data_IF_220812025040
#
_entry.id   IF_220812025040
#
_cell.length_a   1.000
_cell.length_b   1.000
_cell.length_c   1.000
_cell.angle_alpha   90.00
_cell.angle_beta   90.00
_cell.angle_gamma   90.00
#
_symmetry.space_group_name_H-M   'P 1'
#
loop_
_entity.id
_entity.type
_entity.pdbx_description
1 polymer ?
#
# COMPACT_ATOMS: atom_id res chain seq x y z
N UNK A 1 -2.50 19.60 -13.18
CA UNK A 1 -3.03 20.37 -12.67
C UNK A 1 -4.92 20.52 -12.84
N UNK A 2 -5.57 19.94 -12.49
CA UNK A 2 -6.77 19.68 -13.35
C UNK A 2 -7.71 20.88 -13.16
N UNK A 3 -8.08 21.34 -14.14
CA UNK A 3 -8.99 22.50 -13.79
C UNK A 3 -10.40 21.97 -13.55
N UNK A 4 -11.39 21.92 -12.37
CA UNK A 4 -12.33 21.58 -12.72
C UNK A 4 -13.25 23.16 -12.73
N UNK A 5 -14.07 23.02 -14.09
CA UNK A 5 -14.65 24.41 -14.26
C UNK A 5 -16.06 23.92 -14.24
N UNK A 6 -16.27 24.59 -12.85
CA UNK A 6 -17.35 24.19 -11.81
C UNK A 6 -17.98 25.53 -12.37
N UNK A 7 -19.40 25.32 -13.36
CA UNK A 7 -20.24 25.85 -14.40
C UNK A 7 -21.26 26.32 -13.28
N UNK A 8 -21.40 27.04 -12.52
CA UNK A 8 -22.52 28.13 -11.77
C UNK A 8 -22.97 28.99 -12.96
N UNK A 9 -23.82 28.10 -13.82
CA UNK A 9 -24.78 28.34 -14.38
C UNK A 9 -26.49 28.42 -14.12
N UNK A 10 -27.56 28.73 -13.76
CA UNK A 10 -27.52 30.39 -13.25
C UNK A 10 -28.49 30.78 -12.64
N UNK A 11 -28.29 31.63 -11.99
CA UNK A 11 -29.72 32.23 -11.18
C UNK A 11 -30.43 32.88 -12.49
N UNK A 12 -31.98 32.47 -12.84
CA UNK A 12 -32.61 33.19 -13.99
C UNK A 12 -33.32 33.75 -13.33
N UNK A 13 -32.89 34.48 -12.58
CA UNK A 13 -33.94 35.42 -11.44
C UNK A 13 -34.90 35.98 -12.70
N UNK A 14 -36.32 35.54 -13.23
CA UNK A 14 -36.97 35.75 -14.04
C UNK A 14 -37.72 36.74 -13.58
N UNK A 15 -37.23 38.03 -14.19
CA UNK A 15 -38.01 39.11 -13.28
C UNK A 15 -39.65 39.64 -14.20
N UNK A 16 -39.91 38.95 -14.35
CA UNK A 16 -41.39 39.12 -14.68
C UNK A 16 -42.53 38.59 -14.06
N UNK A 17 -41.99 37.71 -12.73
CA UNK A 17 -42.85 36.89 -12.28
C UNK A 17 -43.47 37.53 -10.82
N UNK A 18 -42.38 38.45 -10.19
CA UNK A 18 -42.76 39.22 -9.18
C UNK A 18 -44.06 40.19 -9.31
N UNK A 19 -43.89 40.49 -10.18
CA UNK A 19 -44.76 41.60 -11.14
C UNK A 19 -46.31 41.27 -11.06
N UNK A 20 -46.40 40.09 -11.39
CA UNK A 20 -47.99 39.24 -11.43
C UNK A 20 -48.34 39.27 -10.00
N UNK A 21 -47.56 39.23 -9.01
CA UNK A 21 -48.06 38.93 -7.63
C UNK A 21 -48.42 40.35 -6.80
N UNK A 22 -47.29 41.48 -7.54
CA UNK A 22 -47.97 43.00 -7.02
C UNK A 22 -49.18 43.31 -7.69
N UNK A 23 -49.44 42.84 -9.14
CA UNK A 23 -50.85 42.80 -9.58
C UNK A 23 -51.73 42.57 -8.65
N UNK A 24 -52.03 41.20 -8.34
CA UNK A 24 -52.93 40.18 -7.72
C UNK A 24 -52.65 40.90 -6.09
N UNK A 25 -52.26 41.63 -5.91
CA UNK A 25 -52.33 42.26 -4.36
C UNK A 25 -52.75 43.59 -4.75
N UNK A 26 -52.40 44.49 -5.97
CA UNK A 26 -53.42 45.34 -5.92
C UNK A 26 -54.79 45.28 -6.25
N UNK A 27 -55.22 44.04 -7.12
CA UNK A 27 -56.80 44.19 -7.53
C UNK A 27 -57.11 43.41 -6.33
N UNK A 28 -57.15 42.87 -4.79
CA UNK A 28 -57.48 42.44 -3.73
C UNK A 28 -58.51 42.99 -3.13
N UNK A 29 -58.62 44.73 -3.71
CA UNK A 29 -58.90 45.62 -2.85
C UNK A 29 -60.58 46.09 -3.32
N UNK A 30 -60.00 46.09 -5.25
CA UNK A 30 -61.29 46.18 -6.17
C UNK A 30 -61.59 45.55 -6.57
N UNK A 31 -61.03 44.50 -7.12
CA UNK A 31 -62.10 43.21 -7.97
C UNK A 31 -61.16 41.57 -6.83
N UNK A 32 -61.19 41.04 -5.39
CA UNK A 32 -61.11 39.88 -5.48
C UNK A 32 -61.26 38.46 -5.90
N UNK A 33 -62.11 38.88 -7.48
CA UNK A 33 -62.08 37.85 -8.02
C UNK A 33 -60.98 37.67 -9.20
N UNK A 34 -60.68 39.09 -9.64
CA UNK A 34 -59.94 39.59 -10.78
C UNK A 34 -58.04 38.78 -10.11
N UNK A 35 -57.93 38.89 -8.74
CA UNK A 35 -57.40 38.68 -8.06
C UNK A 35 -57.11 37.23 -8.06
N UNK A 36 -58.15 36.56 -7.52
CA UNK A 36 -57.82 34.84 -8.16
C UNK A 36 -57.59 34.39 -8.89
N UNK A 37 -58.49 34.85 -10.32
CA UNK A 37 -57.88 34.46 -11.46
C UNK A 37 -56.32 34.65 -11.83
N UNK A 38 -56.07 36.13 -11.78
CA UNK A 38 -54.48 36.27 -11.88
C UNK A 38 -53.57 35.00 -10.97
N UNK A 39 -53.61 34.68 -9.81
CA UNK A 39 -53.30 34.00 -8.91
C UNK A 39 -52.96 32.50 -9.66
N UNK A 40 -54.56 31.82 -9.91
CA UNK A 40 -54.65 30.49 -10.73
C UNK A 40 -53.95 30.57 -11.82
N UNK A 41 -53.74 31.60 -12.73
CA UNK A 41 -52.81 31.84 -13.99
C UNK A 41 -51.46 31.72 -13.72
N UNK A 42 -50.66 31.94 -13.01
CA UNK A 42 -49.54 31.25 -12.34
C UNK A 42 -49.12 30.20 -11.80
N UNK A 43 -48.05 29.80 -13.01
CA UNK A 43 -47.69 27.89 -12.86
C UNK A 43 -46.11 27.88 -11.66
N UNK A 44 -46.99 27.21 -10.42
CA UNK A 44 -46.56 27.56 -8.98
C UNK A 44 -45.22 26.34 -9.19
N UNK A 45 -45.24 25.46 -10.06
CA UNK A 45 -43.98 24.68 -10.52
C UNK A 45 -42.79 25.08 -11.18
N UNK A 46 -42.76 25.93 -11.44
CA UNK A 46 -41.92 26.78 -12.12
C UNK A 46 -40.88 28.18 -11.36
N UNK A 47 -41.70 28.15 -10.11
CA UNK A 47 -41.29 28.96 -9.10
C UNK A 47 -39.92 28.70 -8.75
N UNK A 48 -38.78 29.29 -8.75
CA UNK A 48 -37.30 28.74 -8.16
C UNK A 48 -37.07 29.24 -6.46
N UNK A 49 -38.12 30.19 -5.79
CA UNK A 49 -37.46 30.76 -4.66
C UNK A 49 -38.83 30.58 -3.63
N UNK A 50 -38.49 29.59 -2.67
CA UNK A 50 -39.24 29.61 -1.63
C UNK A 50 -40.49 30.65 -0.80
N UNK A 51 -39.49 32.33 -1.14
CA UNK A 51 -40.08 32.83 -0.69
C UNK A 51 -40.88 33.28 -1.35
N UNK A 52 -40.87 33.91 -2.73
CA UNK A 52 -42.24 33.87 -3.90
C UNK A 52 -43.40 32.83 -3.86
N UNK A 53 -43.04 31.29 -3.12
CA UNK A 53 -44.30 30.36 -2.79
C UNK A 53 -44.72 30.87 -2.08
N UNK A 54 -44.43 31.37 -0.74
CA UNK A 54 -44.67 31.64 0.33
C UNK A 54 -45.67 32.95 0.35
N UNK A 55 -45.18 34.14 -0.55
CA UNK A 55 -45.76 35.07 -0.78
C UNK A 55 -47.14 34.72 -1.28
N UNK A 56 -47.04 34.20 -2.94
CA UNK A 56 -47.67 33.59 -3.71
C UNK A 56 -49.21 33.02 -2.36
N UNK A 57 -48.69 32.16 -1.70
CA UNK A 57 -49.80 31.35 -1.09
C UNK A 57 -50.21 32.45 -0.13
N UNK A 58 -49.82 33.24 0.72
CA UNK A 58 -50.61 34.26 1.32
C UNK A 58 -51.58 35.18 0.26
N UNK A 59 -50.97 35.09 -0.59
CA UNK A 59 -52.09 36.49 -1.20
C UNK A 59 -52.98 35.78 -1.79
N UNK A 60 -53.25 34.48 -2.63
CA UNK A 60 -54.20 33.02 -2.82
C UNK A 60 -54.98 32.84 -1.35
N UNK A 61 -54.44 32.47 -0.17
CA UNK A 61 -55.38 32.58 0.53
C UNK A 61 -56.02 33.46 1.16
N UNK A 62 -55.73 34.69 0.96
CA UNK A 62 -56.49 35.84 0.83
C UNK A 62 -57.61 36.29 0.01
N UNK A 63 -57.00 36.25 -0.99
CA UNK A 63 -58.31 36.27 -2.11
C UNK A 63 -59.47 35.26 -2.23
N UNK A 64 -58.77 33.85 -1.52
CA UNK A 64 -60.23 33.12 -1.41
C UNK A 64 -60.58 33.36 -0.37
N UNK A 65 -60.19 33.91 0.78
CA UNK A 65 -61.33 34.53 1.94
C UNK A 65 -61.74 36.03 1.56
N UNK A 66 -61.40 37.04 0.74
CA UNK A 66 -62.10 37.68 -0.12
C UNK A 66 -63.13 37.27 -1.08
N UNK A 67 -63.17 36.38 -1.62
CA UNK A 67 -64.46 35.87 -2.12
C UNK A 67 -65.02 34.80 -1.65
N UNK A 68 -64.92 34.85 -0.21
CA UNK A 68 -65.81 33.83 0.49
C UNK A 68 -65.70 32.47 0.00
N UNK A 69 -64.84 31.86 -0.27
CA UNK A 69 -64.35 30.45 -0.67
C UNK A 69 -63.84 29.95 0.52
N UNK A 70 -64.02 28.67 0.73
CA UNK A 70 -63.77 27.68 1.33
C UNK A 70 -62.46 26.76 0.44
N UNK A 71 -61.07 27.08 1.28
CA UNK A 71 -60.52 25.86 1.22
C UNK A 71 -60.36 24.41 1.21
N UNK A 72 -60.32 23.26 0.20
CA UNK A 72 -60.54 21.96 0.49
C UNK A 72 -59.37 21.36 1.56
N UNK A 73 -57.94 22.26 2.06
CA UNK A 73 -57.39 21.46 2.58
C UNK A 73 -56.32 22.70 3.57
N UNK A 74 -55.69 22.51 4.28
CA UNK A 74 -54.78 23.85 4.81
C UNK A 74 -53.49 23.47 4.00
N UNK A 75 -52.95 23.10 3.01
CA UNK A 75 -51.86 22.91 2.24
C UNK A 75 -51.22 23.83 1.42
N UNK A 76 -51.84 25.16 0.70
CA UNK A 76 -51.70 26.14 0.39
C UNK A 76 -51.36 27.38 1.59
N UNK A 77 -52.08 27.17 2.30
CA UNK A 77 -51.73 28.51 3.12
C UNK A 77 -50.93 27.97 4.16
N UNK A 78 -50.38 26.87 4.96
CA UNK A 78 -49.38 26.42 5.38
C UNK A 78 -48.27 26.41 4.65
N UNK A 79 -47.74 26.68 3.63
CA UNK A 79 -46.46 27.15 3.00
C UNK A 79 -46.53 28.36 3.45
N UNK A 80 -47.07 29.49 3.58
CA UNK A 80 -47.07 30.56 4.57
C UNK A 80 -46.70 30.92 5.75
N UNK A 81 -47.24 30.06 6.43
CA UNK A 81 -47.45 29.81 8.06
C UNK A 81 -45.93 29.41 7.89
N UNK A 82 -45.53 27.94 7.66
CA UNK A 82 -44.30 27.50 7.67
C UNK A 82 -43.09 28.17 7.49
N UNK A 83 -43.32 28.98 6.14
CA UNK A 83 -42.33 29.93 5.78
C UNK A 83 -41.84 31.59 6.71
N UNK A 84 -42.83 31.89 6.50
CA UNK A 84 -43.29 33.17 7.64
C UNK A 84 -42.71 33.00 9.03
N UNK A 85 -43.25 32.14 9.41
CA UNK A 85 -43.18 31.39 10.94
C UNK A 85 -41.35 31.15 11.31
N UNK A 86 -40.95 30.46 10.30
CA UNK A 86 -39.36 30.06 10.25
C UNK A 86 -38.42 30.99 9.49
N UNK A 87 -38.95 32.02 9.28
CA UNK A 87 -38.18 32.98 8.99
C UNK A 87 -38.21 34.43 10.25
N UNK A 88 -38.95 34.25 11.30
CA UNK A 88 -39.45 34.89 12.00
C UNK A 88 -39.90 36.63 11.43
N UNK A 89 -40.80 36.53 10.16
CA UNK A 89 -42.16 37.66 9.78
C UNK A 89 -42.76 37.20 10.57
N UNK A 90 -42.80 38.52 11.46
CA UNK A 90 -44.31 38.28 12.77
C UNK A 90 -45.69 38.72 12.13
N UNK A 91 -45.71 39.94 11.13
CA UNK A 91 -46.59 40.33 10.73
C UNK A 91 -47.08 39.24 9.87
N UNK A 92 -46.38 39.32 8.80
CA UNK A 92 -47.04 37.80 8.11
C UNK A 92 -47.39 37.04 8.43
N UNK A 93 -46.90 36.26 9.22
CA UNK A 93 -47.10 34.63 10.13
C UNK A 93 -48.26 35.13 10.80
N UNK A 94 -48.46 36.25 11.37
CA UNK A 94 -50.15 36.53 12.30
C UNK A 94 -51.32 36.23 11.19
N UNK A 95 -51.03 37.74 10.10
CA UNK A 95 -51.81 37.21 9.30
C UNK A 95 -52.01 36.27 8.34
N UNK A 96 -51.08 35.20 7.98
CA UNK A 96 -51.30 33.62 7.44
C UNK A 96 -52.09 33.42 8.53
N UNK A 97 -51.81 32.70 9.78
CA UNK A 97 -52.00 31.92 10.85
C UNK A 97 -53.97 32.83 10.80
N UNK A 98 -54.34 33.79 11.24
CA UNK A 98 -56.03 33.94 10.82
C UNK A 98 -56.09 33.67 9.47
N UNK A 99 -56.04 33.63 8.53
CA UNK A 99 -56.56 33.54 6.94
C UNK A 99 -56.77 32.12 6.96
N UNK A 100 -55.96 31.40 7.57
CA UNK A 100 -56.25 29.90 7.50
C UNK A 100 -56.88 29.78 8.74
N UNK A 101 -57.60 30.87 9.89
CA UNK A 101 -58.71 30.09 11.01
C UNK A 101 -60.03 30.49 10.16
N UNK A 102 -59.93 31.39 9.41
CA UNK A 102 -60.86 32.35 8.67
C UNK A 102 -61.37 31.82 7.28
N UNK A 103 -60.51 30.87 6.85
CA UNK A 103 -60.93 30.05 5.10
C UNK A 103 -61.72 28.93 5.73
N UNK A 104 -61.54 28.00 6.93
CA UNK A 104 -62.26 26.93 7.21
C UNK A 104 -63.64 26.98 8.07
N UNK A 105 -63.80 28.53 8.03
CA UNK A 105 -65.50 28.86 8.67
C UNK A 105 -66.40 28.85 7.47
N UNK A 106 -65.57 29.57 6.45
CA UNK A 106 -66.63 29.69 4.73
C UNK A 106 -67.79 28.43 4.83
N UNK A 107 -68.82 28.19 4.31
CA UNK A 107 -69.58 27.40 3.94
C UNK A 107 -69.62 27.62 2.99
N UNK A 108 -69.48 28.28 1.60
CA UNK A 108 -69.52 28.20 0.29
C UNK A 108 -68.46 27.25 -0.52
N UNK A 109 -68.74 25.85 -0.39
CA UNK A 109 -68.19 25.02 -1.23
C UNK A 109 -68.62 25.49 -2.80
N UNK A 110 -67.34 25.92 -3.43
CA UNK A 110 -67.80 25.84 -5.24
C UNK A 110 -66.88 25.36 -5.46
N UNK A 111 -67.27 24.05 -6.36
CA UNK A 111 -66.87 23.04 -6.98
C UNK A 111 -65.60 23.56 -7.98
N UNK A 112 -65.47 24.49 -8.40
CA UNK A 112 -64.51 24.95 -9.25
C UNK A 112 -63.67 25.60 -8.59
N UNK A 113 -63.72 26.22 -7.59
CA UNK A 113 -62.88 26.73 -6.52
C UNK A 113 -61.75 25.67 -6.36
N UNK A 114 -62.61 24.53 -5.68
CA UNK A 114 -62.20 23.25 -5.15
C UNK A 114 -61.21 22.17 -6.64
N UNK A 115 -61.53 22.59 -7.18
CA UNK A 115 -60.46 21.42 -8.06
C UNK A 115 -59.61 22.58 -8.87
N UNK A 116 -59.30 23.51 -8.80
CA UNK A 116 -58.40 25.03 -9.12
C UNK A 116 -57.16 24.87 -7.90
N UNK A 117 -57.93 24.68 -6.36
CA UNK A 117 -57.03 24.60 -5.23
C UNK A 117 -56.33 23.17 -6.05
N UNK A 118 -56.93 22.44 -5.45
CA UNK A 118 -56.01 20.75 -6.02
C UNK A 118 -54.95 20.77 -7.02
N UNK A 119 -55.55 21.48 -7.71
CA UNK A 119 -54.74 21.60 -9.15
C UNK A 119 -53.47 22.73 -8.55
N UNK A 120 -53.61 23.50 -7.83
CA UNK A 120 -52.03 24.09 -7.32
C UNK A 120 -51.68 23.92 -6.09
N UNK A 121 -51.90 22.60 -5.78
CA UNK A 121 -51.64 22.01 -4.55
C UNK A 121 -50.49 20.91 -5.31
N UNK A 122 -51.19 20.43 -6.49
CA UNK A 122 -49.81 19.21 -7.40
C UNK A 122 -48.63 19.50 -7.95
N UNK A 123 -49.35 21.19 -8.05
CA UNK A 123 -47.94 21.97 -9.00
C UNK A 123 -47.38 22.18 -7.86
N UNK A 124 -47.55 22.40 -6.52
CA UNK A 124 -47.01 22.31 -5.35
C UNK A 124 -45.96 21.20 -5.22
N UNK A 125 -46.61 19.92 -5.15
CA UNK A 125 -46.01 19.42 -5.02
C UNK A 125 -44.77 18.81 -5.75
N UNK A 126 -44.92 19.17 -6.86
CA UNK A 126 -44.38 18.68 -8.14
C UNK A 126 -42.61 19.88 -7.86
N UNK A 127 -43.02 20.93 -7.27
CA UNK A 127 -42.33 21.87 -6.73
C UNK A 127 -41.47 21.50 -5.98
N UNK A 128 -41.53 20.85 -4.90
CA UNK A 128 -41.09 20.01 -3.37
C UNK A 128 -40.41 18.96 -3.71
N UNK A 129 -40.66 18.27 -4.86
CA UNK A 129 -39.91 16.81 -5.31
C UNK A 129 -38.99 17.55 -6.10
N UNK A 130 -38.52 18.47 -7.01
CA UNK A 130 -37.67 19.08 -7.86
C UNK A 130 -36.51 19.37 -6.94
N UNK A 131 -37.15 20.49 -6.27
CA UNK A 131 -36.24 20.64 -5.32
C UNK A 131 -35.28 19.76 -4.22
N UNK A 132 -36.30 18.33 -3.52
CA UNK A 132 -35.70 17.49 -3.49
C UNK A 132 -34.55 17.00 -4.26
N UNK A 133 -35.02 16.18 -5.21
CA UNK A 133 -33.87 15.98 -6.54
C UNK A 133 -32.88 16.84 -6.79
N UNK A 134 -32.75 17.98 -6.60
CA UNK A 134 -31.71 18.73 -6.95
C UNK A 134 -30.52 18.64 -5.55
N UNK A 135 -30.96 18.60 -4.33
CA UNK A 135 -30.26 18.11 -3.07
C UNK A 135 -29.77 17.21 -3.40
N UNK A 136 -30.53 16.08 -3.65
CA UNK A 136 -29.91 14.78 -4.34
C UNK A 136 -28.96 14.31 -5.09
N UNK A 137 -28.96 15.28 -5.87
CA UNK A 137 -27.78 15.76 -7.63
C UNK A 137 -26.39 16.16 -6.97
N UNK A 138 -26.71 17.47 -5.65
CA UNK A 138 -25.36 17.58 -5.19
C UNK A 138 -24.86 16.93 -4.26
N UNK A 139 -25.22 16.07 -3.43
CA UNK A 139 -25.00 15.40 -2.86
C UNK A 139 -23.88 13.83 -3.27
N UNK A 140 -24.69 13.86 -4.24
CA UNK A 140 -24.04 12.57 -5.01
C UNK A 140 -22.67 13.26 -6.01
N UNK A 141 -22.71 14.43 -6.33
CA UNK A 141 -21.57 15.07 -7.03
C UNK A 141 -20.68 15.35 -5.38
N UNK A 142 -20.57 15.77 -4.71
CA UNK A 142 -19.91 15.75 -3.34
C UNK A 142 -19.10 14.10 -3.17
N UNK A 143 -20.52 13.09 -2.78
CA UNK A 143 -19.45 11.61 -2.65
C UNK A 143 -18.84 11.55 -3.69
N UNK A 144 -19.09 11.68 -5.05
CA UNK A 144 -18.18 11.22 -6.07
C UNK A 144 -16.82 11.90 -6.08
N UNK A 145 -16.57 13.28 -5.73
CA UNK A 145 -15.74 13.96 -5.63
C UNK A 145 -14.75 13.49 -5.02
N UNK A 146 -15.22 13.09 -3.28
CA UNK A 146 -14.37 12.75 -2.04
C UNK A 146 -14.42 10.78 -2.53
N UNK A 147 -14.84 10.32 -3.41
CA UNK A 147 -14.43 8.92 -3.47
C UNK A 147 -13.48 9.32 -4.86
N UNK A 148 -13.04 9.99 -5.83
CA UNK A 148 -12.07 10.67 -6.40
C UNK A 148 -10.70 11.28 -5.74
N UNK A 149 -10.81 11.44 -5.16
CA UNK A 149 -9.95 12.46 -4.32
C UNK A 149 -9.28 11.40 -3.36
N UNK A 150 -10.08 10.20 -2.71
CA UNK A 150 -9.09 9.09 -2.15
C UNK A 150 -8.64 8.06 -3.01
N UNK A 151 -9.37 7.72 -4.23
CA UNK A 151 -8.17 7.56 -5.22
C UNK A 151 -7.08 7.95 -5.78
N UNK A 152 -7.28 9.15 -6.11
CA UNK A 152 -5.84 9.99 -6.19
C UNK A 152 -4.64 9.71 -4.97
N UNK A 153 -5.12 10.26 -4.04
CA UNK A 153 -3.92 10.28 -2.81
C UNK A 153 -3.81 8.59 -2.78
N UNK A 154 -4.39 7.70 -2.58
CA UNK A 154 -3.98 6.19 -3.08
C UNK A 154 -2.86 5.50 -4.41
N UNK A 155 -3.36 6.33 -5.16
CA UNK A 155 -2.35 6.74 -6.39
C UNK A 155 -1.31 7.03 -5.98
N UNK A 156 -0.99 7.98 -5.69
CA UNK A 156 -0.15 9.16 -5.54
C UNK A 156 0.81 8.76 -3.84
N UNK A 157 0.05 7.38 -3.12
CA UNK A 157 1.29 7.27 -2.22
C UNK A 157 1.13 5.87 -2.26
N UNK A 158 1.14 4.91 -3.41
CA UNK A 158 1.33 3.33 -3.93
C UNK A 158 2.48 4.23 -4.87
N UNK A 159 2.67 5.31 -5.93
CA UNK A 159 3.85 5.71 -6.60
C UNK A 159 4.95 6.01 -5.60
N UNK A 160 4.68 6.90 -4.37
CA UNK A 160 6.00 7.37 -3.57
C UNK A 160 6.71 6.39 -3.12
N UNK A 161 5.67 5.27 -2.53
CA UNK A 161 5.74 4.22 -2.09
C UNK A 161 6.92 2.79 -2.57
N UNK A 162 6.53 2.95 -3.95
CA UNK A 162 7.46 2.24 -5.38
C UNK A 162 8.82 2.88 -5.36
N UNK A 163 8.79 3.73 -5.57
CA UNK A 163 9.89 5.03 -5.54
C UNK A 163 11.31 4.41 -4.39
N UNK A 164 10.51 4.54 -3.11
CA UNK A 164 11.72 3.91 -2.10
C UNK A 164 11.84 2.22 -2.42
N UNK A 165 10.86 1.56 -2.81
CA UNK A 165 10.86 0.01 -2.88
C UNK A 165 11.82 0.00 -3.52
N UNK A 166 12.02 0.81 -4.77
CA UNK A 166 12.82 0.56 -5.88
C UNK A 166 14.24 0.26 -5.16
N UNK A 167 14.67 1.18 -4.67
CA UNK A 167 16.14 2.03 -4.26
C UNK A 167 16.50 1.05 -2.90
N UNK A 168 15.27 0.48 -2.24
CA UNK A 168 15.74 -0.82 -1.18
C UNK A 168 15.98 -1.78 -1.75
N UNK A 169 15.35 -2.26 -3.14
CA UNK A 169 15.65 -3.54 -3.96
C UNK A 169 17.04 -3.27 -4.90
N UNK A 170 17.57 -2.20 -5.17
CA UNK A 170 19.09 -1.36 -5.47
C UNK A 170 20.27 -2.43 -4.68
N UNK A 171 19.81 -1.85 -3.23
CA UNK A 171 20.93 -2.24 -1.71
C UNK A 171 20.68 -3.49 -1.91
N UNK A 172 19.26 -4.41 -1.66
CA UNK A 172 19.40 -5.71 -1.38
C UNK A 172 19.99 -6.56 -2.87
N UNK A 173 19.68 -6.17 -4.09
CA UNK A 173 20.26 -6.93 -4.77
C UNK A 173 22.06 -6.63 -5.01
N UNK A 174 22.76 -5.83 -4.70
CA UNK A 174 23.92 -5.43 -4.28
C UNK A 174 24.50 -6.76 -3.49
N UNK A 175 23.88 -6.52 -2.35
CA UNK A 175 24.34 -7.44 -1.27
C UNK A 175 24.05 -9.33 -1.54
N UNK A 176 22.88 -9.17 -2.32
CA UNK A 176 23.05 -10.58 -2.84
C UNK A 176 23.91 -11.00 -3.90
N UNK A 177 24.19 -10.06 -4.80
CA UNK A 177 25.35 -10.39 -5.85
C UNK A 177 26.98 -10.81 -4.93
N UNK A 178 27.27 -9.58 -4.11
CA UNK A 178 28.27 -9.94 -2.91
C UNK A 178 28.27 -11.56 -2.58
N UNK A 179 26.54 -11.30 -1.70
CA UNK A 179 27.08 -13.26 -1.57
C UNK A 179 26.83 -14.51 -2.50
N UNK A 180 26.54 -14.06 -3.56
CA UNK A 180 26.52 -15.32 -4.41
C UNK A 180 27.91 -15.24 -4.96
N UNK A 181 28.62 -14.35 -5.59
CA UNK A 181 29.99 -14.32 -5.60
C UNK A 181 30.88 -15.33 -4.56
N UNK A 182 30.51 -15.38 -3.24
CA UNK A 182 31.42 -15.46 -2.28
C UNK A 182 31.23 -16.78 -2.06
N UNK A 183 29.81 -17.48 -2.32
CA UNK A 183 29.37 -18.54 -2.17
C UNK A 183 29.83 -19.20 -3.63
N UNK A 184 30.13 -19.11 -4.58
CA UNK A 184 30.80 -19.34 -5.58
C UNK A 184 31.96 -19.86 -5.76
N UNK A 185 33.08 -19.08 -4.91
CA UNK A 185 34.59 -19.26 -4.35
C UNK A 185 34.81 -20.03 -3.64
N UNK A 186 33.42 -20.36 -2.53
CA UNK A 186 33.46 -21.44 -1.53
C UNK A 186 33.11 -22.71 -2.22
N UNK A 187 32.00 -22.89 -3.45
CA UNK A 187 32.04 -24.22 -4.14
C UNK A 187 32.79 -24.45 -4.65
N UNK A 188 33.79 -23.64 -5.20
CA UNK A 188 34.90 -23.78 -6.69
C UNK A 188 35.95 -23.96 -5.65
N UNK A 189 36.42 -24.05 -4.32
CA UNK A 189 37.50 -24.48 -3.72
C UNK A 189 36.83 -25.58 -3.13
N UNK A 190 35.56 -26.39 -2.77
CA UNK A 190 35.04 -27.52 -2.48
C UNK A 190 35.05 -28.37 -3.30
N UNK A 191 34.53 -28.03 -4.64
CA UNK A 191 34.73 -28.62 -5.78
C UNK A 191 35.87 -29.07 -6.13
N UNK A 192 36.67 -28.48 -6.56
CA UNK A 192 38.23 -28.50 -6.39
C UNK A 192 38.44 -29.89 -5.53
N UNK A 193 38.98 -29.50 -4.00
CA UNK A 193 39.03 -30.33 -3.25
C UNK A 193 38.19 -31.86 -3.16
N UNK A 194 36.94 -32.04 -3.47
CA UNK A 194 36.66 -33.23 -3.43
C UNK A 194 37.07 -34.30 -4.79
N UNK A 195 36.88 -33.32 -6.28
CA UNK A 195 37.80 -34.18 -7.08
C UNK A 195 39.60 -34.63 -6.98
N UNK A 196 40.29 -33.98 -5.84
CA UNK A 196 41.16 -34.23 -5.72
C UNK A 196 41.39 -35.74 -4.72
N UNK A 197 39.97 -35.93 -3.99
CA UNK A 197 39.79 -36.69 -3.15
C UNK A 197 39.13 -38.46 -3.38
N UNK A 198 38.26 -37.63 -4.72
CA UNK A 198 37.54 -38.88 -5.32
C UNK A 198 38.57 -40.03 -6.19
N UNK A 199 39.46 -39.52 -6.88
CA UNK A 199 40.49 -40.72 -7.42
C UNK A 199 40.98 -41.23 -5.85
N UNK A 200 41.09 -41.11 -4.35
CA UNK A 200 41.59 -41.53 -3.80
C UNK A 200 40.22 -42.08 -3.07
N UNK A 201 39.43 -41.88 -2.78
CA UNK A 201 37.76 -43.07 -1.79
C UNK A 201 37.92 -44.08 -3.31
N UNK A 202 38.16 -44.10 -4.49
CA UNK A 202 37.85 -45.16 -5.46
C UNK A 202 39.52 -46.36 -4.39
N UNK A 203 40.78 -45.57 -4.82
CA UNK A 203 41.45 -46.44 -3.74
C UNK A 203 41.27 -46.94 -2.24
N UNK A 204 40.79 -46.09 -1.45
CA UNK A 204 40.25 -46.80 -0.41
C UNK A 204 39.14 -47.66 -0.23
N UNK A 205 38.20 -47.69 -1.45
CA UNK A 205 37.46 -48.54 -1.85
C UNK A 205 38.13 -49.67 -2.23
N UNK A 206 38.82 -49.47 -3.17
CA UNK A 206 39.77 -50.79 -3.82
C UNK A 206 40.31 -51.64 -2.50
N UNK A 207 41.06 -50.78 -1.44
CA UNK A 207 42.03 -51.61 -0.42
C UNK A 207 41.04 -51.92 0.54
N UNK A 208 39.99 -51.54 0.81
CA UNK A 208 38.71 -52.24 1.41
C UNK A 208 38.03 -53.57 1.25
N UNK A 209 37.97 -53.30 -0.32
CA UNK A 209 37.86 -54.78 -1.45
C UNK A 209 38.75 -55.65 -0.86
N UNK A 210 40.29 -55.63 -0.71
CA UNK A 210 41.37 -56.15 -1.28
C UNK A 210 41.81 -56.71 0.59
N UNK A 211 41.30 -55.59 1.61
CA UNK A 211 41.17 -56.28 3.16
C UNK A 211 39.95 -57.38 3.47
N UNK A 212 38.48 -57.05 3.08
CA UNK A 212 37.60 -57.75 2.59
C UNK A 212 37.64 -59.35 2.13
N UNK A 213 38.31 -59.27 1.02
CA UNK A 213 38.40 -60.86 0.29
C UNK A 213 39.65 -61.08 0.88
N UNK A 214 40.61 -60.72 1.62
CA UNK A 214 41.69 -61.63 2.24
C UNK A 214 41.29 -61.45 3.79
N UNK A 215 40.93 -62.99 4.71
CA UNK A 215 40.49 -62.61 5.83
C UNK A 215 41.58 -61.88 6.47
N UNK A 216 41.97 -61.53 7.03
CA UNK A 216 42.76 -60.15 8.01
C UNK A 216 44.09 -61.24 8.57
N UNK A 217 44.83 -61.59 8.22
CA UNK A 217 45.99 -61.85 8.36
C UNK A 217 46.84 -61.21 9.67
N UNK A 218 47.75 -61.39 10.66
CA UNK A 218 48.38 -60.08 11.33
C UNK A 218 49.41 -59.17 10.55
N UNK A 219 49.82 -60.43 9.48
CA UNK A 219 51.00 -59.57 8.82
C UNK A 219 50.25 -58.85 7.15
N UNK A 220 49.43 -59.37 6.89
CA UNK A 220 48.39 -58.63 5.52
C UNK A 220 47.87 -57.12 6.04
N UNK A 221 47.25 -57.02 7.33
CA UNK A 221 46.96 -55.85 8.19
C UNK A 221 48.37 -54.82 8.12
N UNK A 222 49.34 -55.70 8.72
CA UNK A 222 50.44 -54.59 8.77
C UNK A 222 50.73 -54.19 6.89
N UNK A 223 50.37 -55.04 6.37
CA UNK A 223 51.18 -54.71 4.46
C UNK A 223 49.94 -53.23 4.14
N UNK A 224 48.92 -54.20 4.77
CA UNK A 224 47.81 -52.95 4.23
C UNK A 224 48.31 -51.51 5.03
N UNK A 225 48.44 -51.36 5.73
CA UNK A 225 48.42 -50.10 7.26
C UNK A 225 49.65 -49.52 6.17
N UNK A 226 50.82 -50.49 6.16
CA UNK A 226 52.11 -49.20 4.91
C UNK A 226 51.95 -48.95 4.11
N UNK A 227 51.04 -49.69 2.72
CA UNK A 227 50.75 -49.27 2.00
C UNK A 227 49.87 -47.94 2.05
N UNK A 228 48.82 -48.05 2.68
CA UNK A 228 47.96 -46.79 3.19
C UNK A 228 48.92 -45.89 3.32
N UNK A 229 49.82 -45.99 4.13
CA UNK A 229 51.08 -44.80 5.05
C UNK A 229 51.95 -43.86 3.56
N UNK A 230 52.13 -44.97 2.73
CA UNK A 230 53.35 -44.91 1.76
C UNK A 230 52.04 -44.03 0.61
N UNK A 231 50.92 -44.14 0.27
CA UNK A 231 50.50 -43.66 -0.64
C UNK A 231 50.04 -42.19 0.05
N UNK A 232 49.47 -41.99 1.57
CA UNK A 232 49.16 -40.72 2.37
C UNK A 232 50.23 -39.71 1.64
N UNK A 233 51.27 -40.32 1.74
CA UNK A 233 52.88 -39.73 1.66
C UNK A 233 52.97 -39.05 0.53
N UNK A 234 52.15 -40.02 -0.97
CA UNK A 234 52.36 -39.64 -1.74
C UNK A 234 51.48 -38.27 -2.16
N UNK A 235 50.25 -38.70 -1.40
CA UNK A 235 49.44 -37.41 -1.57
C UNK A 235 49.82 -36.12 -1.06
N UNK A 236 50.89 -35.84 -0.13
CA UNK A 236 50.98 -35.04 0.49
C UNK A 236 52.34 -34.10 -0.45
N UNK A 237 52.71 -34.76 -1.23
CA UNK A 237 53.50 -33.98 -2.36
C UNK A 237 53.13 -33.79 -3.57
N UNK A 238 52.34 -34.51 -3.97
CA UNK A 238 51.29 -34.17 -5.58
C UNK A 238 50.58 -33.21 -5.41
N UNK A 239 49.49 -33.15 -4.22
CA UNK A 239 48.48 -32.33 -4.14
C UNK A 239 48.71 -31.03 -3.25
N UNK A 240 49.48 -31.04 -2.98
CA UNK A 240 49.89 -29.51 -2.15
C UNK A 240 50.04 -28.18 -3.14
N UNK A 241 50.95 -28.61 -4.13
CA UNK A 241 51.17 -27.18 -4.81
C UNK A 241 49.84 -26.70 -5.93
N UNK A 242 49.09 -27.60 -5.97
CA UNK A 242 47.71 -27.28 -6.70
C UNK A 242 46.66 -26.77 -5.59
N UNK A 243 46.73 -27.19 -4.25
CA UNK A 243 46.15 -26.71 -3.36
C UNK A 243 46.43 -25.40 -2.78
N UNK A 244 47.63 -25.08 -3.12
CA UNK A 244 48.29 -23.87 -2.49
C UNK A 244 47.28 -22.86 -3.98
N UNK A 245 48.24 -23.20 -5.07
CA UNK A 245 47.30 -22.61 -6.17
C UNK A 245 45.91 -21.94 -6.46
N UNK A 246 45.13 -23.02 -5.63
CA UNK A 246 43.56 -22.93 -5.70
C UNK A 246 43.40 -22.07 -4.67
N UNK A 247 43.73 -21.71 -4.08
CA UNK A 247 43.36 -20.81 -2.07
C UNK A 247 43.96 -19.96 -2.18
N UNK A 248 45.10 -19.78 -2.94
CA UNK A 248 45.76 -18.37 -3.41
C UNK A 248 44.75 -17.63 -4.68
N UNK A 249 44.20 -18.26 -5.59
CA UNK A 249 43.33 -17.94 -6.49
C UNK A 249 42.04 -17.45 -5.83
N UNK A 250 41.33 -18.47 -5.11
CA UNK A 250 39.98 -18.04 -4.86
C UNK A 250 39.89 -16.85 -3.36
N UNK A 251 41.24 -17.04 -2.76
CA UNK A 251 41.69 -15.90 -1.49
C UNK A 251 42.59 -14.61 -1.55
N UNK A 252 42.51 -14.13 -2.66
CA UNK A 252 43.73 -13.24 -3.05
C UNK A 252 44.72 -13.64 -2.63
N UNK A 253 45.26 -14.39 -3.06
CA UNK A 253 47.00 -14.60 -2.65
C UNK A 253 47.23 -14.70 -1.32
N UNK A 254 45.90 -15.36 -0.77
CA UNK A 254 46.48 -15.21 1.25
C UNK A 254 47.46 -15.63 1.48
N UNK A 255 47.32 -17.17 0.73
CA UNK A 255 49.22 -18.09 1.49
C UNK A 255 50.48 -17.17 0.52
N UNK A 256 50.36 -16.50 -0.02
CA UNK A 256 51.22 -15.95 -0.42
C UNK A 256 52.05 -14.42 0.55
N UNK A 257 50.60 -14.09 1.20
CA UNK A 257 50.56 -12.86 2.26
C UNK A 257 51.29 -13.65 3.86
N UNK A 258 50.30 -14.88 3.85
CA UNK A 258 51.19 -15.31 4.80
C UNK A 258 52.85 -15.66 5.22
N UNK A 259 53.09 -15.84 3.92
CA UNK A 259 54.45 -16.42 3.71
C UNK A 259 55.53 -14.73 3.71
N UNK A 260 54.89 -13.90 3.30
CA UNK A 260 55.63 -12.35 3.24
C UNK A 260 55.55 -11.97 4.55
N UNK A 261 54.51 -12.03 5.25
CA UNK A 261 54.18 -11.45 6.96
C UNK A 261 55.15 -12.15 8.19
N UNK A 262 55.35 -13.86 7.81
CA UNK A 262 56.53 -15.17 8.33
C UNK A 262 57.51 -15.49 7.34
N UNK A 263 58.39 -14.86 6.89
CA UNK A 263 59.59 -15.35 5.83
C UNK A 263 60.12 -16.24 6.61
N UNK A 264 60.25 -16.76 8.09
CA UNK A 264 60.76 -17.80 8.69
C UNK A 264 59.59 -18.73 9.18
N UNK A 265 58.49 -18.93 8.45
CA UNK A 265 57.56 -19.70 8.83
C UNK A 265 58.29 -21.17 8.30
N UNK A 266 57.95 -22.34 9.50
CA UNK A 266 58.59 -23.82 9.44
C UNK A 266 57.41 -24.41 8.18
N UNK A 267 58.45 -25.22 7.14
CA UNK A 267 57.17 -25.53 5.94
C UNK A 267 56.56 -26.74 6.58
N UNK A 268 56.25 -27.40 7.60
CA UNK A 268 55.44 -27.95 7.90
C UNK A 268 54.18 -27.44 9.23
N UNK A 269 54.27 -25.89 8.94
CA UNK A 269 53.60 -24.99 9.43
C UNK A 269 52.77 -24.22 8.64
N UNK A 270 53.54 -23.87 7.55
CA UNK A 270 52.98 -23.50 6.15
C UNK A 270 52.56 -24.78 5.73
N UNK A 271 52.30 -25.80 5.70
CA UNK A 271 51.90 -26.89 4.91
C UNK A 271 50.28 -26.68 5.53
N UNK A 272 50.59 -26.65 7.14
CA UNK A 272 49.64 -26.74 8.07
C UNK A 272 48.36 -25.19 7.82
N UNK A 273 48.83 -24.54 7.42
CA UNK A 273 48.06 -23.22 6.88
C UNK A 273 47.91 -23.33 5.52
N UNK A 274 47.86 -23.95 4.71
CA UNK A 274 47.04 -24.85 3.30
C UNK A 274 45.91 -25.68 3.23
N UNK A 275 46.24 -26.35 4.36
CA UNK A 275 45.34 -27.14 4.75
C UNK A 275 44.11 -26.05 5.37
N UNK A 276 44.52 -25.57 6.26
CA UNK A 276 43.27 -24.83 7.33
C UNK A 276 42.78 -24.01 6.11
N UNK A 277 43.49 -23.44 4.99
CA UNK A 277 42.85 -22.57 4.31
C UNK A 277 41.91 -23.41 2.93
N UNK A 278 42.20 -24.46 2.65
CA UNK A 278 41.64 -25.40 2.03
C UNK A 278 40.36 -25.49 2.67
N UNK A 279 39.82 -25.43 3.86
CA UNK A 279 38.77 -25.71 4.75
C UNK A 279 38.73 -27.20 5.26
N UNK A 280 39.96 -27.86 5.38
CA UNK A 280 40.11 -29.44 5.58
C UNK A 280 39.53 -29.75 7.41
N UNK A 281 38.92 -30.09 7.32
CA UNK A 281 38.43 -30.59 8.50
C UNK A 281 40.19 -31.62 9.75
N UNK A 282 39.61 -30.81 10.78
CA UNK A 282 40.98 -31.48 11.88
C UNK A 282 41.22 -32.87 12.33
N UNK A 283 40.47 -33.16 11.45
CA UNK A 283 40.56 -34.50 11.47
C UNK A 283 41.21 -35.67 10.29
N UNK A 284 40.91 -34.70 9.25
CA UNK A 284 41.56 -34.91 7.68
C UNK A 284 42.83 -34.29 7.70
N UNK A 285 43.21 -33.30 8.28
CA UNK A 285 44.34 -32.37 8.44
C UNK A 285 45.48 -33.44 9.29
N UNK A 286 44.68 -34.02 10.24
CA UNK A 286 45.35 -35.24 11.12
C UNK A 286 46.02 -35.87 10.56
N UNK A 287 45.11 -36.53 9.60
CA UNK A 287 45.89 -37.82 8.85
C UNK A 287 46.49 -37.21 7.74
N UNK A 288 46.56 -36.13 6.86
CA UNK A 288 47.85 -35.91 6.26
C UNK A 288 49.03 -35.48 7.00
N UNK A 289 49.31 -34.77 8.08
CA UNK A 289 50.03 -34.56 8.86
C UNK A 289 50.92 -35.99 9.30
N UNK A 290 49.92 -37.33 9.68
CA UNK A 290 50.60 -38.34 10.61
C UNK A 290 50.94 -37.94 12.09
N UNK A 291 49.76 -36.78 12.33
CA UNK A 291 49.94 -36.16 13.61
C UNK A 291 48.78 -36.60 14.36
N UNK A 292 48.88 -36.32 15.66
CA UNK A 292 47.57 -36.59 16.49
C UNK A 292 46.49 -35.28 16.38
N UNK A 293 45.24 -35.04 16.46
CA UNK A 293 44.08 -34.06 16.62
C UNK A 293 44.93 -33.31 17.58
N UNK A 294 44.76 -33.64 18.89
CA UNK A 294 45.30 -33.05 19.68
C UNK A 294 47.08 -32.11 19.15
N UNK A 295 47.55 -32.31 18.82
CA UNK A 295 48.97 -31.57 18.10
C UNK A 295 48.06 -30.86 16.89
N UNK A 296 47.64 -30.94 16.32
CA UNK A 296 47.09 -29.94 15.22
C UNK A 296 46.03 -28.81 15.52
N UNK A 297 45.63 -29.43 16.77
CA UNK A 297 45.18 -27.92 17.64
C UNK A 297 45.69 -26.89 18.37
N UNK A 298 47.01 -27.54 18.56
CA UNK A 298 47.53 -26.94 19.30
C UNK A 298 48.45 -25.69 18.49
N UNK A 299 49.15 -26.89 17.08
CA UNK A 299 50.04 -25.90 15.76
C UNK A 299 48.67 -24.86 15.46
N UNK A 300 47.80 -25.40 14.97
CA UNK A 300 46.69 -24.24 14.47
C UNK A 300 46.74 -22.94 15.91
N UNK A 301 46.59 -23.32 16.66
CA UNK A 301 46.62 -22.06 17.92
C UNK A 301 47.73 -21.32 18.03
N UNK A 302 48.99 -22.18 18.01
CA UNK A 302 50.28 -21.32 17.76
C UNK A 302 50.35 -20.36 16.36
N UNK A 303 50.13 -21.07 15.56
CA UNK A 303 50.09 -20.59 14.30
C UNK A 303 49.36 -18.95 13.94
N UNK A 304 47.70 -19.60 14.54
CA UNK A 304 46.66 -18.44 14.57
C UNK A 304 48.03 -17.27 15.55
N UNK A 305 48.43 -17.33 16.50
CA UNK A 305 48.97 -16.57 17.45
C UNK A 305 49.79 -15.67 16.85
N UNK A 306 50.39 -16.74 16.05
CA UNK A 306 52.16 -15.86 15.83
C UNK A 306 51.99 -14.96 14.50
N UNK A 307 50.41 -15.31 13.84
CA UNK A 307 49.91 -14.62 12.17
C UNK A 307 49.17 -13.63 12.91
N UNK A 308 48.47 -13.60 13.95
CA UNK A 308 47.94 -12.39 13.82
C UNK A 308 48.26 -11.54 15.39
N UNK A 309 49.62 -11.65 15.61
CA UNK A 309 50.60 -10.81 16.09
C UNK A 309 51.54 -9.98 15.52
N UNK A 310 51.67 -10.23 13.76
CA UNK A 310 52.93 -10.16 13.18
C UNK A 310 51.90 -8.91 12.38
N UNK A 311 50.78 -8.70 12.24
CA UNK A 311 49.69 -8.32 11.73
C UNK A 311 49.02 -7.27 12.18
N UNK A 312 48.80 -6.31 12.14
CA UNK A 312 47.35 -5.41 12.62
C UNK A 312 46.84 -4.74 11.23
N UNK A 313 46.92 -5.12 10.13
CA UNK A 313 46.19 -4.52 8.92
C UNK A 313 45.30 -5.31 7.90
N UNK A 314 45.75 -6.67 7.98
CA UNK A 314 45.28 -7.88 7.52
C UNK A 314 44.70 -9.01 8.48
N UNK A 315 44.29 -8.40 9.70
CA UNK A 315 43.90 -9.04 10.93
C UNK A 315 42.38 -9.87 10.67
N UNK A 316 41.36 -9.57 9.77
CA UNK A 316 39.92 -10.14 8.94
C UNK A 316 40.59 -11.31 8.72
N UNK A 317 41.52 -11.05 7.31
CA UNK A 317 41.69 -12.04 6.14
C UNK A 317 42.32 -13.28 6.39
N UNK A 318 43.45 -13.03 7.87
CA UNK A 318 44.12 -13.83 8.16
C UNK A 318 42.99 -14.91 8.87
N UNK A 319 42.26 -13.88 9.72
CA UNK A 319 41.29 -14.98 10.73
C UNK A 319 40.25 -16.19 9.99
N UNK A 320 39.95 -15.58 8.65
CA UNK A 320 39.51 -16.92 7.91
C UNK A 320 39.67 -17.83 7.73
N UNK A 321 41.25 -18.44 7.73
CA UNK A 321 41.98 -19.56 7.62
C UNK A 321 41.86 -20.35 8.89
N UNK A 322 41.17 -19.83 9.90
CA UNK A 322 41.06 -20.45 11.07
C UNK A 322 39.84 -20.98 11.83
#
# INVERSE_FOLDING_TARGET
>A
MYIVILLFTGCSYTASRPKVLDEAQRLMTEDPQAALSCLNGLDISELEDSATIARWALLYSEAMVANRLTAPTDTIINIAVDYYGGHNLRDEFQKASRLKAIIKTYGNHDELATALYLQKEKEFMLYKERAAREKLFYITIIVIMLAAGTIILMRQRIRLQSAKNDALMAEASGLKTEIEARSCDVSRLQNTLHSLLDNRFSLIDALCQTYYESQGTRTERKAIAEKVKAEIEAVRTDSFPKMERVVNDCRNNILERVRQTLPDIKPEDYQLAVYLASNLSTRTISLLLDESTDVIYKRKSRLKKRLLNATDCDRCDFESIF
#
